data_IF_365208318096
#
_entry.id   IF_365208318096
#
_cell.length_a   1.000
_cell.length_b   1.000
_cell.length_c   1.000
_cell.angle_alpha   90.00
_cell.angle_beta   90.00
_cell.angle_gamma   90.00
#
_symmetry.space_group_name_H-M   'P 1'
#
loop_
_entity.id
_entity.type
_entity.pdbx_description
1 polymer ?
#
# COMPACT_ATOMS: atom_id res chain seq x y z
N UNK A 1 -2.34 -0.09 -16.40
CA UNK A 1 -0.83 0.52 -17.16
C UNK A 1 -0.26 -1.02 -17.16
N UNK A 2 1.07 -1.17 -17.75
CA UNK A 2 1.87 -2.29 -17.77
C UNK A 2 2.99 -2.41 -16.84
N UNK A 3 2.78 -1.97 -15.63
CA UNK A 3 3.21 -1.72 -13.91
C UNK A 3 2.95 -2.54 -13.08
N UNK A 4 2.39 -3.55 -13.43
CA UNK A 4 2.13 -5.05 -12.56
C UNK A 4 2.86 -5.95 -12.90
N UNK A 5 3.93 -5.72 -13.09
CA UNK A 5 4.86 -6.77 -13.33
C UNK A 5 5.78 -6.88 -12.13
N UNK A 6 6.26 -8.40 -11.15
CA UNK A 6 6.65 -8.41 -10.33
C UNK A 6 7.75 -10.13 -10.19
N UNK A 7 8.33 -10.05 -9.14
CA UNK A 7 9.24 -11.07 -9.01
C UNK A 7 8.12 -12.41 -8.63
N UNK A 8 8.14 -13.85 -8.91
CA UNK A 8 7.57 -14.59 -8.52
C UNK A 8 7.40 -14.74 -7.44
N UNK A 9 7.98 -15.15 -6.50
CA UNK A 9 8.20 -14.73 -5.43
C UNK A 9 6.90 -14.08 -4.45
N UNK A 10 7.05 -12.58 -5.23
CA UNK A 10 6.13 -11.64 -4.78
C UNK A 10 4.76 -11.67 -4.73
N UNK A 11 4.74 -12.45 -6.71
CA UNK A 11 3.57 -13.11 -6.79
C UNK A 11 2.41 -13.79 -6.04
N UNK A 12 3.45 -15.12 -5.87
CA UNK A 12 3.24 -16.36 -4.29
C UNK A 12 2.26 -15.69 -2.75
N UNK A 13 3.33 -14.32 -2.92
CA UNK A 13 2.94 -13.79 -1.41
C UNK A 13 2.00 -12.88 -1.33
N UNK A 14 1.60 -12.24 -2.67
CA UNK A 14 -0.05 -11.69 -2.49
C UNK A 14 -1.23 -12.73 -3.29
N UNK A 15 -0.85 -13.83 -3.62
CA UNK A 15 -1.90 -14.71 -3.86
C UNK A 15 -2.00 -15.71 -2.63
N UNK A 16 -1.09 -15.95 -1.89
CA UNK A 16 -1.41 -16.35 -0.31
C UNK A 16 -2.11 -15.40 -0.12
N UNK A 17 -1.73 -14.26 0.27
CA UNK A 17 -2.34 -12.97 0.80
C UNK A 17 -4.04 -12.77 0.42
N UNK A 18 -4.18 -12.89 -0.74
CA UNK A 18 -5.86 -12.58 -0.81
C UNK A 18 -6.42 -13.90 -0.87
N UNK A 19 -5.74 -15.63 -0.11
CA UNK A 19 -6.80 -16.23 0.01
C UNK A 19 -6.87 -16.49 1.44
N UNK A 20 -6.13 -15.84 2.00
CA UNK A 20 -6.22 -15.56 3.43
C UNK A 20 -7.46 -14.63 3.60
N UNK A 21 -7.19 -13.78 3.30
CA UNK A 21 -7.97 -12.65 3.36
C UNK A 21 -9.63 -12.65 3.24
N UNK A 22 -9.56 -13.42 1.82
CA UNK A 22 -10.98 -14.42 1.54
C UNK A 22 -11.49 -15.37 2.56
N UNK A 23 -10.47 -16.18 3.16
CA UNK A 23 -11.26 -17.46 4.06
C UNK A 23 -11.61 -16.42 5.14
N UNK A 24 -10.96 -15.56 5.64
CA UNK A 24 -11.11 -14.94 6.81
C UNK A 24 -12.37 -13.65 7.01
N UNK A 25 -12.26 -13.33 5.56
CA UNK A 25 -13.39 -12.44 5.17
C UNK A 25 -13.71 -12.54 4.09
N UNK A 26 -14.91 -13.57 3.92
CA UNK A 26 -15.83 -13.76 2.61
C UNK A 26 -15.96 -12.19 1.74
N UNK A 27 -15.59 -12.46 0.32
CA UNK A 27 -16.28 -11.70 -0.34
C UNK A 27 -14.77 -10.29 -0.66
N UNK A 28 -13.83 -10.88 0.13
CA UNK A 28 -12.51 -9.92 -0.08
C UNK A 28 -11.72 -10.02 -1.40
N UNK A 29 -11.63 -8.83 -1.78
CA UNK A 29 -10.49 -8.71 -3.50
C UNK A 29 -9.28 -8.28 -2.58
N UNK A 30 -8.16 -8.49 -2.66
CA UNK A 30 -6.86 -8.00 -2.53
C UNK A 30 -6.51 -7.46 -4.09
N UNK A 31 -6.73 -6.24 -3.46
CA UNK A 31 -5.82 -5.55 -5.33
C UNK A 31 -4.41 -5.08 -5.19
N UNK A 32 -3.78 -5.72 -6.43
CA UNK A 32 -2.48 -5.20 -6.95
C UNK A 32 -1.83 -3.74 -7.43
N UNK A 33 -1.28 -2.75 -7.12
CA UNK A 33 -1.47 -1.63 -8.07
C UNK A 33 -0.06 -1.70 -8.53
N UNK A 34 0.98 -0.93 -8.19
CA UNK A 34 2.21 -0.93 -8.80
C UNK A 34 3.49 -2.13 -8.61
N UNK A 35 4.24 -2.84 -9.44
CA UNK A 35 5.23 -3.74 -9.29
C UNK A 35 5.91 -3.36 -9.97
N UNK A 36 6.65 -3.76 -11.60
CA UNK A 36 7.47 -3.31 -12.13
C UNK A 36 7.20 -2.86 -13.64
N UNK A 37 7.84 -2.23 -14.27
CA UNK A 37 7.53 -2.19 -15.90
C UNK A 37 8.03 -3.69 -16.91
N UNK A 38 7.39 -4.08 -17.44
CA UNK A 38 8.11 -5.44 -18.62
C UNK A 38 9.08 -5.28 -19.31
N UNK A 39 10.32 -4.42 -19.07
CA UNK A 39 11.49 -3.98 -19.13
C UNK A 39 12.90 -4.52 -18.39
N UNK A 40 14.02 -4.50 -18.84
CA UNK A 40 15.11 -4.78 -17.84
C UNK A 40 15.07 -3.49 -16.80
N UNK A 41 15.61 -4.84 -15.94
CA UNK A 41 15.96 -4.23 -14.54
C UNK A 41 16.74 -2.38 -14.00
N UNK A 42 15.96 -1.77 -13.17
CA UNK A 42 16.33 -0.01 -13.15
C UNK A 42 15.84 0.63 -13.79
N UNK A 43 14.29 0.69 -13.98
CA UNK A 43 13.92 1.61 -14.79
C UNK A 43 12.77 2.11 -13.59
N UNK A 44 12.99 3.18 -12.80
CA UNK A 44 12.33 3.73 -11.88
C UNK A 44 10.73 4.35 -11.98
N UNK A 45 9.75 3.44 -11.03
CA UNK A 45 8.52 4.36 -11.46
C UNK A 45 8.37 5.40 -10.63
N UNK A 46 7.92 6.76 -11.22
CA UNK A 46 7.49 7.77 -10.60
C UNK A 46 6.17 7.82 -10.03
N UNK A 47 6.36 7.87 -8.60
CA UNK A 47 6.87 8.43 -7.63
C UNK A 47 7.61 7.20 -6.69
N UNK A 48 7.46 6.26 -7.01
CA UNK A 48 8.01 5.01 -6.30
C UNK A 48 9.19 4.80 -6.94
N UNK A 49 10.25 5.26 -6.62
CA UNK A 49 11.57 5.24 -7.15
C UNK A 49 12.21 3.71 -7.62
N UNK A 50 11.72 2.90 -6.14
CA UNK A 50 12.70 1.59 -6.02
C UNK A 50 11.61 0.87 -6.95
N UNK A 51 10.58 1.02 -7.41
CA UNK A 51 9.79 -0.37 -8.03
C UNK A 51 11.29 0.16 -9.44
N UNK A 52 12.41 -0.62 -9.20
CA UNK A 52 13.04 -0.76 -10.77
C UNK A 52 13.49 -2.32 -11.48
N UNK A 53 13.00 -3.34 -10.51
CA UNK A 53 13.54 -4.62 -10.53
C UNK A 53 12.41 -5.64 -10.35
N UNK A 54 11.52 -5.17 -10.25
CA UNK A 54 10.49 -6.38 -9.60
C UNK A 54 10.46 -6.73 -8.53
N UNK A 55 11.43 -6.61 -7.30
CA UNK A 55 11.11 -6.55 -6.23
C UNK A 55 10.55 -6.21 -5.29
N UNK A 56 9.29 -5.18 -5.83
CA UNK A 56 8.55 -4.64 -4.68
C UNK A 56 7.11 -4.82 -5.88
N UNK A 57 6.20 -4.88 -4.48
CA UNK A 57 4.44 -4.59 -4.79
C UNK A 57 4.26 -3.53 -3.82
N UNK A 58 3.26 -2.64 -4.69
CA UNK A 58 2.12 -1.88 -3.88
C UNK A 58 0.90 -2.68 -3.78
N UNK A 59 0.08 -2.71 -2.85
CA UNK A 59 -1.07 -3.11 -2.22
C UNK A 59 -1.94 -2.37 -2.25
N UNK A 60 -3.17 -2.58 -2.46
CA UNK A 60 -4.75 -1.39 -2.56
C UNK A 60 -4.71 -1.55 -0.89
N UNK A 61 -4.81 -0.89 0.06
CA UNK A 61 -6.49 -0.39 1.32
C UNK A 61 -7.27 -1.25 0.74
N UNK A 62 -8.04 -1.88 1.76
CA UNK A 62 -9.30 -2.42 1.84
C UNK A 62 -10.40 -0.94 2.39
N UNK A 63 -10.95 -0.95 1.53
CA UNK A 63 -12.37 0.39 1.82
C UNK A 63 -13.62 -0.02 2.06
N UNK A 64 -14.49 0.50 3.31
CA UNK A 64 -15.48 0.73 2.96
C UNK A 64 -16.53 1.42 2.95
N UNK A 65 -17.75 1.38 2.29
CA UNK A 65 -18.53 3.14 2.13
C UNK A 65 -19.93 2.73 3.27
N UNK A 66 -20.52 3.47 3.55
CA UNK A 66 -21.69 3.65 4.47
C UNK A 66 -22.27 2.06 4.61
N UNK A 67 -22.67 1.11 3.34
CA UNK A 67 -22.85 -0.51 3.75
C UNK A 67 -21.74 -1.21 4.16
N UNK A 68 -20.62 -0.94 4.42
CA UNK A 68 -19.68 -1.55 4.65
C UNK A 68 -18.55 -2.23 3.82
N UNK A 69 -17.84 -2.97 3.44
CA UNK A 69 -16.77 -3.46 2.75
C UNK A 69 -17.13 -3.29 1.27
N UNK A 70 -16.55 -2.49 0.53
CA UNK A 70 -16.44 -2.16 -0.97
C UNK A 70 -15.30 -3.49 -1.94
N UNK A 71 -15.82 -4.65 -2.18
CA UNK A 71 -14.78 -5.44 -3.27
C UNK A 71 -14.56 -4.38 -4.46
N UNK A 72 -12.60 -4.66 -4.36
CA UNK A 72 -12.04 -4.48 -5.59
C UNK A 72 -12.06 -2.90 -6.21
N UNK A 73 -12.29 -1.81 -4.38
CA UNK A 73 -12.38 -0.60 -5.13
C UNK A 73 -11.45 0.19 -4.47
N UNK A 74 -10.76 0.78 -4.96
CA UNK A 74 -9.69 1.98 -4.21
C UNK A 74 -10.47 3.14 -3.91
N UNK A 75 -10.39 4.31 -3.07
CA UNK A 75 -10.50 5.27 -2.82
C UNK A 75 -10.23 6.84 -4.20
N UNK A 76 -8.81 6.13 -4.53
CA UNK A 76 -8.71 7.37 -5.88
C UNK A 76 -8.76 6.68 -7.46
N UNK A 77 -9.07 7.10 -8.18
CA UNK A 77 -9.17 6.07 -9.62
C UNK A 77 -8.05 5.51 -9.53
N UNK A 78 -6.78 5.67 -8.81
CA UNK A 78 -5.35 5.11 -9.60
C UNK A 78 -5.04 4.21 -8.63
N UNK A 79 -5.30 4.50 -7.49
CA UNK A 79 -5.28 3.55 -6.48
C UNK A 79 -4.05 4.42 -5.63
N UNK A 80 -3.78 5.68 -5.56
CA UNK A 80 -2.76 6.79 -5.38
C UNK A 80 -3.25 7.77 -5.40
N UNK A 81 -2.80 8.93 -3.97
CA UNK A 81 -2.96 10.25 -3.98
C UNK A 81 -3.98 10.45 -2.82
N UNK A 82 -4.72 9.34 -2.61
CA UNK A 82 -6.06 9.31 -1.69
C UNK A 82 -5.62 8.60 -0.81
N UNK A 83 -4.34 10.20 0.46
CA UNK A 83 -4.37 9.69 1.71
C UNK A 83 -5.20 9.19 2.81
N UNK A 84 -5.09 8.35 3.73
CA UNK A 84 -5.24 8.59 4.79
C UNK A 84 -4.63 9.21 5.73
N UNK A 85 -5.04 10.74 5.88
CA UNK A 85 -4.40 11.76 6.64
C UNK A 85 -4.61 11.08 8.07
N UNK A 86 -3.06 11.88 8.43
CA UNK A 86 -2.31 11.57 10.00
C UNK A 86 -1.36 12.04 10.08
N UNK A 87 -0.67 12.42 11.86
CA UNK A 87 0.16 13.34 12.14
C UNK A 87 1.78 13.08 11.72
N UNK A 88 2.26 13.62 11.06
CA UNK A 88 3.57 13.57 10.26
C UNK A 88 4.73 14.29 11.51
N UNK A 89 5.97 13.57 11.81
CA UNK A 89 7.16 14.33 11.95
C UNK A 89 7.71 14.63 10.69
N UNK A 90 7.10 14.61 9.53
CA UNK A 90 8.21 15.67 8.20
C UNK A 90 8.57 16.48 8.28
N UNK A 91 9.72 17.28 8.31
CA UNK A 91 9.48 18.77 7.94
C UNK A 91 9.31 19.13 6.87
N UNK A 92 8.60 20.26 6.31
CA UNK A 92 8.38 20.98 5.45
C UNK A 92 9.30 21.07 4.44
N UNK A 93 9.64 20.82 3.01
CA UNK A 93 10.98 20.86 1.91
C UNK A 93 10.05 21.03 0.45
N UNK A 94 10.94 21.61 -0.17
CA UNK A 94 10.61 22.15 -1.50
C UNK A 94 10.98 21.54 -2.45
N UNK A 95 11.55 20.14 -2.02
CA UNK A 95 11.58 19.25 -3.16
C UNK A 95 11.90 18.22 -2.52
N UNK A 96 10.32 17.45 -2.88
CA UNK A 96 10.08 16.26 -2.27
C UNK A 96 9.17 15.69 -3.04
N UNK A 97 9.33 14.22 -2.96
CA UNK A 97 7.99 13.24 -3.61
C UNK A 97 6.48 12.96 -2.67
N UNK A 98 7.23 13.37 -1.15
CA UNK A 98 5.92 13.46 -0.44
C UNK A 98 4.83 14.56 -0.54
N UNK A 99 4.43 14.22 -1.31
CA UNK A 99 3.30 15.56 -1.85
C UNK A 99 1.83 15.42 -0.67
N UNK A 100 1.39 16.89 -0.36
CA UNK A 100 0.42 16.30 1.16
C UNK A 100 -1.15 16.17 -0.19
N UNK A 101 -1.46 17.12 -0.64
CA UNK A 101 -2.89 16.88 -1.70
C UNK A 101 -3.83 17.39 -0.94
N UNK A 102 -3.83 18.03 0.00
CA UNK A 102 -5.29 17.82 1.17
C UNK A 102 -6.68 18.82 -0.03
N UNK A 103 -6.31 19.58 -1.05
CA UNK A 103 -7.26 20.09 -1.92
C UNK A 103 -7.69 19.78 -2.85
N UNK A 104 -6.85 18.19 -2.79
CA UNK A 104 -8.01 16.76 -3.88
C UNK A 104 -8.24 16.00 -2.72
N UNK A 105 -8.03 15.93 -1.21
CA UNK A 105 -8.62 14.75 -0.78
C UNK A 105 -10.19 14.44 -0.83
N UNK A 106 -10.91 16.17 -0.88
CA UNK A 106 -11.93 15.87 -0.81
C UNK A 106 -13.33 15.59 -2.28
N UNK A 107 -11.96 15.98 -3.51
CA UNK A 107 -12.63 14.98 -4.73
C UNK A 107 -12.77 13.62 -4.68
N UNK A 108 -12.12 12.78 -3.92
CA UNK A 108 -12.31 11.56 -4.24
C UNK A 108 -13.84 10.85 -3.30
N UNK A 109 -14.45 9.74 -3.62
CA UNK A 109 -15.13 9.11 -3.07
C UNK A 109 -15.40 8.95 -1.48
N UNK A 110 -15.81 9.35 -0.59
CA UNK A 110 -16.07 8.94 0.78
C UNK A 110 -16.24 7.36 1.23
N UNK A 111 -14.85 6.70 1.16
CA UNK A 111 -14.46 5.47 1.45
C UNK A 111 -13.69 6.08 2.83
N UNK A 112 -14.25 5.19 3.51
CA UNK A 112 -13.16 4.88 4.83
C UNK A 112 -12.69 3.85 4.72
N UNK A 113 -11.42 3.71 5.56
CA UNK A 113 -10.13 2.66 5.91
C UNK A 113 -11.17 1.53 6.23
N UNK A 114 -10.81 0.54 5.57
CA UNK A 114 -11.30 -1.00 6.36
C UNK A 114 -9.99 -1.48 7.09
N UNK A 115 -10.59 -0.62 8.53
CA UNK A 115 -9.13 -1.10 9.32
C UNK A 115 -9.68 -2.32 9.42
N UNK A 116 -10.16 -3.09 9.83
CA UNK A 116 -9.99 -4.68 10.16
C UNK A 116 -9.57 -5.59 9.16
N UNK A 117 -9.71 -5.46 8.13
CA UNK A 117 -9.43 -6.29 7.09
C UNK A 117 -8.02 -5.80 6.78
N UNK A 118 -7.55 -4.33 7.09
CA UNK A 118 -6.30 -3.12 6.45
C UNK A 118 -5.46 -4.32 7.67
N UNK A 119 -5.75 -4.40 8.96
CA UNK A 119 -4.73 -5.18 10.15
C UNK A 119 -4.37 -6.13 9.48
N UNK A 120 -5.39 -6.94 9.43
CA UNK A 120 -5.38 -8.22 9.02
C UNK A 120 -4.44 -8.27 8.32
N UNK A 121 -4.34 -8.12 7.03
CA UNK A 121 -3.49 -8.28 5.63
C UNK A 121 -2.15 -7.05 6.16
N UNK A 122 -1.62 -6.68 6.96
CA UNK A 122 -0.79 -6.07 7.73
C UNK A 122 0.09 -7.27 8.61
N UNK A 123 -0.85 -7.54 9.39
CA UNK A 123 -0.17 -8.79 10.05
C UNK A 123 0.03 -10.13 9.66
N UNK A 124 -0.53 -10.72 8.79
CA UNK A 124 -0.02 -11.85 7.41
C UNK A 124 0.88 -11.29 6.90
N UNK A 125 1.08 -10.35 6.19
CA UNK A 125 2.52 -9.78 5.65
C UNK A 125 3.49 -9.94 6.73
N UNK A 126 3.27 -9.07 7.83
CA UNK A 126 4.44 -8.73 8.87
C UNK A 126 4.67 -9.86 9.20
N UNK A 127 4.05 -11.32 9.47
CA UNK A 127 4.83 -12.52 9.86
C UNK A 127 4.93 -13.60 8.88
N UNK A 128 5.24 -12.63 7.01
CA UNK A 128 5.36 -13.94 6.05
C UNK A 128 7.17 -13.77 5.80
N UNK A 129 7.58 -14.64 6.39
CA UNK A 129 9.07 -14.96 6.12
C UNK A 129 9.74 -14.34 4.82
N UNK A 130 9.19 -14.58 3.89
CA UNK A 130 9.63 -14.17 2.37
C UNK A 130 9.55 -12.95 1.99
N UNK A 131 9.09 -11.47 3.00
CA UNK A 131 9.17 -10.35 3.01
C UNK A 131 10.52 -10.05 4.32
N UNK A 132 10.93 -9.21 3.21
CA UNK A 132 12.30 -7.85 4.04
C UNK A 132 11.47 -7.09 4.49
N UNK A 133 11.01 -6.41 3.99
CA UNK A 133 10.53 -4.88 4.16
C UNK A 133 9.17 -4.80 3.84
N UNK A 134 8.30 -4.13 4.75
CA UNK A 134 6.66 -3.37 4.64
C UNK A 134 6.92 -1.88 5.13
N UNK A 135 6.59 -1.22 3.99
CA UNK A 135 6.11 0.35 4.00
C UNK A 135 4.57 0.65 4.27
N UNK A 136 4.84 1.75 5.60
CA UNK A 136 3.11 1.81 5.78
C UNK A 136 3.22 3.20 6.98
N UNK A 137 2.82 4.13 6.60
CA UNK A 137 3.17 5.68 7.12
C UNK A 137 2.82 4.95 8.96
N UNK A 138 3.90 5.89 9.65
CA UNK A 138 3.62 5.74 11.08
C UNK A 138 2.20 5.78 11.77
N UNK A 139 1.68 6.65 11.59
CA UNK A 139 0.23 7.09 12.32
C UNK A 139 -1.16 5.68 12.09
N UNK A 140 -0.71 5.00 10.71
CA UNK A 140 -1.35 4.04 10.25
C UNK A 140 -1.38 2.81 10.89
N UNK A 141 0.36 2.73 11.40
CA UNK A 141 0.72 1.32 12.17
C UNK A 141 0.07 1.14 13.58
N UNK A 142 0.20 2.75 14.28
CA UNK A 142 -0.11 3.16 15.61
C UNK A 142 -1.52 2.68 15.43
N UNK A 143 -2.60 3.19 14.79
CA UNK A 143 -3.89 3.55 14.95
C UNK A 143 -4.31 1.94 14.71
N UNK A 144 -3.70 1.24 13.56
CA UNK A 144 -4.24 -0.60 13.38
C UNK A 144 -3.87 -0.82 14.12
N UNK A 145 -2.37 -1.09 15.36
CA UNK A 145 -2.15 -1.55 16.35
C UNK A 145 -1.21 -2.71 15.44
N UNK A 146 -0.72 -2.53 14.58
CA UNK A 146 -0.05 -3.53 13.89
C UNK A 146 1.50 -3.30 13.74
N UNK A 147 2.65 -3.62 14.07
CA UNK A 147 4.08 -3.87 14.21
C UNK A 147 4.61 -5.04 13.90
N UNK A 148 6.29 -4.49 14.07
CA UNK A 148 7.13 -6.03 13.69
C UNK A 148 8.16 -5.41 12.92
N UNK A 149 9.47 -6.16 13.37
CA UNK A 149 11.28 -5.93 12.30
C UNK A 149 11.13 -6.06 11.05
N UNK A 150 9.62 -6.15 10.07
CA UNK A 150 9.39 -5.99 8.84
C UNK A 150 9.05 -4.17 8.37
N UNK A 151 8.33 -4.08 9.61
CA UNK A 151 7.73 -2.56 8.83
C UNK A 151 8.72 -1.51 9.51
N UNK A 152 9.03 -0.51 8.01
CA UNK A 152 9.87 0.76 8.15
C UNK A 152 8.98 1.62 8.13
N UNK A 153 9.59 2.79 8.00
CA UNK A 153 9.31 3.88 7.55
C UNK A 153 10.37 4.55 6.87
N UNK A 154 9.42 4.79 5.16
CA UNK A 154 10.42 4.77 4.04
C UNK A 154 11.25 6.40 3.90
N UNK A 155 10.85 6.95 4.95
CA UNK A 155 11.41 8.60 5.34
C UNK A 155 10.83 10.10 4.70
N UNK A 156 10.83 11.04 5.36
CA UNK A 156 10.71 11.92 4.77
C UNK A 156 10.91 12.82 3.61
N UNK A 157 11.06 12.29 2.41
CA UNK A 157 12.23 12.36 0.86
C UNK A 157 11.37 11.53 0.02
N UNK A 158 11.11 10.09 0.23
CA UNK A 158 10.21 9.53 -0.47
C UNK A 158 8.31 9.85 -0.64
N UNK A 159 7.27 8.67 -1.71
CA UNK A 159 5.77 9.35 -1.60
C UNK A 159 5.45 8.72 -0.29
N UNK A 160 4.10 8.93 0.28
CA UNK A 160 3.95 8.41 1.41
C UNK A 160 3.09 7.42 0.90
N UNK A 161 2.87 6.28 2.10
CA UNK A 161 2.62 4.70 2.17
C UNK A 161 1.48 4.95 3.35
N UNK A 162 0.21 5.74 3.20
CA UNK A 162 -0.91 6.22 3.79
C UNK A 162 -2.40 6.05 2.66
N UNK A 163 -1.49 5.61 1.13
CA UNK A 163 -2.76 5.50 0.11
C UNK A 163 -2.76 4.01 0.03
N UNK A 164 -1.63 3.57 0.40
CA UNK A 164 -0.91 2.35 -0.12
C UNK A 164 -0.14 1.43 0.78
N UNK A 165 0.16 -0.06 0.77
CA UNK A 165 0.75 -1.19 1.62
C UNK A 165 2.03 -1.21 0.35
N UNK A 166 3.02 -1.00 0.87
CA UNK A 166 4.52 -1.57 0.22
C UNK A 166 4.95 -3.15 0.36
N UNK A 167 5.01 -3.69 0.01
CA UNK A 167 5.89 -4.55 0.26
C UNK A 167 7.09 -5.24 -0.52
N UNK A 168 8.19 -5.78 -0.35
CA UNK A 168 9.28 -5.71 -1.26
C UNK A 168 9.97 -6.98 0.15
N UNK A 169 10.82 -8.09 -1.27
CA UNK A 169 12.09 -8.96 -1.04
C UNK A 169 12.71 -8.52 0.41
#
# INVERSE_FOLDING_TARGET
MNRNYADPKLIVVAQDLAQHMEAQFPGTVTLTLDGSFPLFDGVPLLPHLSHDDGEKLDLAYYYEGAEGYVPGRTRSPLGYFAFEQGPTDCPPRRLTLRWDLDWLQGLFPDLALDRTRTAEALRVLGQDPRLGRIFVEPHLRESLSVGGARFGFQGCRAARHDDHIHIQL
#
